data_IF_386577744608
#
_entry.id   IF_386577744608
#
_cell.length_a   1.000
_cell.length_b   1.000
_cell.length_c   1.000
_cell.angle_alpha   90.00
_cell.angle_beta   90.00
_cell.angle_gamma   90.00
#
_symmetry.space_group_name_H-M   'P 1'
#
loop_
_entity.id
_entity.type
_entity.pdbx_description
1 polymer ?
#
# COMPACT_ATOMS: atom_id res chain seq x y z
N UNK A 1 -8.54 13.92 -9.62
CA UNK A 1 -7.01 13.73 -10.07
C UNK A 1 -6.08 13.64 -8.67
N UNK A 2 -5.71 12.92 -8.57
CA UNK A 2 -4.66 12.31 -7.64
C UNK A 2 -3.64 13.07 -8.06
N UNK A 3 -2.75 14.28 -6.62
CA UNK A 3 -1.63 14.54 -7.33
C UNK A 3 -0.86 13.99 -7.26
N UNK A 4 0.31 13.83 -7.24
CA UNK A 4 1.98 13.36 -7.48
C UNK A 4 2.27 14.08 -5.81
N UNK A 5 3.02 13.39 -4.89
CA UNK A 5 3.55 13.66 -3.55
C UNK A 5 4.36 14.24 -3.83
N UNK A 6 5.49 14.33 -3.20
CA UNK A 6 7.23 14.51 -3.39
C UNK A 6 8.24 13.17 -3.78
N UNK A 7 8.62 13.60 -4.47
CA UNK A 7 9.24 12.53 -5.11
C UNK A 7 10.90 12.74 -4.25
N UNK A 8 11.61 11.51 -3.78
CA UNK A 8 13.09 11.51 -3.19
C UNK A 8 13.68 10.85 -4.26
N UNK A 9 15.07 11.20 -4.49
CA UNK A 9 16.02 10.08 -5.13
C UNK A 9 16.73 10.06 -4.22
N UNK A 10 17.78 8.30 -3.19
CA UNK A 10 18.08 8.18 -2.53
C UNK A 10 19.04 7.05 -3.29
N UNK A 11 20.37 7.39 -2.83
CA UNK A 11 21.57 6.58 -2.79
C UNK A 11 21.78 5.91 -1.42
N UNK A 12 21.70 4.49 -1.44
CA UNK A 12 21.80 4.06 0.07
C UNK A 12 22.66 2.99 -0.31
N UNK A 13 23.10 2.09 1.02
CA UNK A 13 24.10 0.49 0.88
C UNK A 13 23.19 -0.09 -0.32
N UNK A 14 21.90 -0.26 -0.68
CA UNK A 14 21.56 -0.82 -1.94
C UNK A 14 21.39 -0.49 -2.76
N UNK A 15 22.40 0.11 -3.32
CA UNK A 15 22.21 1.08 -4.54
C UNK A 15 21.26 2.06 -4.96
N UNK A 16 20.96 2.19 -6.39
CA UNK A 16 20.12 3.82 -6.23
C UNK A 16 18.88 2.96 -5.94
N UNK A 17 17.68 3.80 -5.43
CA UNK A 17 16.16 3.48 -5.92
C UNK A 17 14.92 5.46 -5.93
N UNK A 18 14.50 4.79 -6.01
CA UNK A 18 13.72 6.05 -6.30
C UNK A 18 12.02 6.04 -5.22
N UNK A 19 12.17 6.82 -4.65
CA UNK A 19 10.90 6.76 -3.02
C UNK A 19 9.76 7.77 -4.09
N UNK A 20 8.82 7.06 -4.14
CA UNK A 20 7.55 8.10 -4.68
C UNK A 20 6.85 7.97 -3.23
N UNK A 21 6.10 9.26 -3.52
CA UNK A 21 4.92 9.23 -2.19
C UNK A 21 4.04 9.66 -3.35
N UNK A 22 2.22 9.31 -3.00
CA UNK A 22 1.51 10.06 -3.62
C UNK A 22 0.17 10.25 -2.67
N UNK A 23 -0.96 11.40 -2.43
CA UNK A 23 -1.48 12.08 -1.83
C UNK A 23 -2.84 10.75 -1.44
N UNK A 24 -3.36 10.99 -0.52
CA UNK A 24 -4.49 9.92 -0.08
C UNK A 24 -5.91 11.17 0.41
N UNK A 25 -6.83 11.80 -0.21
CA UNK A 25 -7.67 12.53 0.06
C UNK A 25 -9.30 12.01 1.48
N UNK A 26 -9.12 10.99 0.63
CA UNK A 26 -10.60 10.50 1.55
C UNK A 26 -9.62 8.92 2.35
N UNK A 27 -9.02 8.92 3.29
CA UNK A 27 -8.03 8.12 3.70
C UNK A 27 -8.99 6.69 4.01
N UNK A 28 -9.90 6.65 4.62
CA UNK A 28 -10.91 5.52 5.26
C UNK A 28 -11.71 4.88 3.85
N UNK A 29 -12.30 5.87 2.66
CA UNK A 29 -12.76 5.85 1.81
C UNK A 29 -11.20 5.24 0.70
N UNK A 30 -10.66 5.43 0.38
CA UNK A 30 -9.67 5.52 -1.06
C UNK A 30 -8.79 4.24 -0.36
N UNK A 31 -8.25 3.84 0.93
CA UNK A 31 -7.32 2.56 1.46
C UNK A 31 -8.02 1.23 1.51
N UNK A 32 -9.44 0.83 2.18
CA UNK A 32 -9.81 0.10 2.33
C UNK A 32 -10.45 -0.77 1.13
N UNK A 33 -10.41 -2.01 1.55
CA UNK A 33 -10.31 -3.08 0.35
C UNK A 33 -11.91 -3.19 0.13
N UNK A 34 -13.00 -3.37 0.96
CA UNK A 34 -14.42 -3.05 0.86
C UNK A 34 -14.66 -2.35 1.58
N UNK A 35 -16.28 -2.20 1.80
CA UNK A 35 -16.97 -1.20 2.79
C UNK A 35 -16.92 -1.87 3.84
N UNK A 36 -16.89 -1.37 4.73
CA UNK A 36 -17.23 -1.47 6.69
C UNK A 36 -17.82 -0.77 7.40
N UNK A 37 -18.40 -1.03 7.96
CA UNK A 37 -19.14 -0.09 9.08
C UNK A 37 -17.57 0.45 10.12
N UNK A 38 -17.84 1.46 10.78
CA UNK A 38 -16.90 2.41 12.06
C UNK A 38 -16.79 1.11 13.17
N UNK A 39 -15.11 0.79 12.88
CA UNK A 39 -15.06 0.08 13.84
C UNK A 39 -14.39 0.99 15.13
N UNK A 40 -13.64 2.54 15.38
CA UNK A 40 -13.93 2.97 16.00
C UNK A 40 -14.56 4.50 15.81
N UNK A 41 -15.14 5.09 16.23
CA UNK A 41 -15.93 6.46 16.41
C UNK A 41 -17.41 5.88 15.31
N UNK A 42 -17.27 7.44 14.20
CA UNK A 42 -18.51 7.20 13.47
C UNK A 42 -18.38 7.33 12.19
N UNK A 43 -16.91 6.98 11.24
CA UNK A 43 -16.37 7.03 10.02
C UNK A 43 -16.42 5.73 9.39
N UNK A 44 -17.15 5.18 8.94
CA UNK A 44 -17.25 3.79 8.19
C UNK A 44 -15.85 4.02 6.96
N UNK A 45 -15.77 2.93 6.16
CA UNK A 45 -14.72 2.93 5.48
C UNK A 45 -15.64 2.39 3.79
N UNK A 46 -15.35 3.05 3.04
CA UNK A 46 -16.14 3.45 1.71
C UNK A 46 -15.65 2.21 0.31
N UNK A 47 -14.19 1.22 0.83
CA UNK A 47 -14.04 -0.06 -0.24
C UNK A 47 -13.90 0.65 -1.68
N UNK A 48 -12.89 2.01 -1.90
CA UNK A 48 -12.54 2.79 -2.73
C UNK A 48 -11.36 2.22 -3.23
N UNK A 49 -10.44 1.50 -2.54
CA UNK A 49 -8.95 0.80 -2.52
C UNK A 49 -8.68 0.07 -4.22
N UNK A 50 -9.68 -0.55 -4.72
CA UNK A 50 -9.80 -0.72 -5.92
C UNK A 50 -9.14 0.22 -7.24
N UNK A 51 -10.03 1.49 -7.28
CA UNK A 51 -9.64 2.48 -7.80
C UNK A 51 -8.38 3.40 -7.49
N UNK A 52 -7.86 3.24 -5.75
CA UNK A 52 -6.71 3.46 -5.52
C UNK A 52 -5.41 2.75 -6.30
N UNK A 53 -5.51 1.31 -6.16
CA UNK A 53 -4.95 0.38 -6.80
C UNK A 53 -4.66 0.83 -8.66
N UNK A 54 -5.99 0.94 -8.90
CA UNK A 54 -6.10 1.05 -10.76
C UNK A 54 -4.98 2.88 -10.94
N UNK A 55 -5.13 3.54 -10.30
CA UNK A 55 -4.10 4.61 -10.17
C UNK A 55 -2.73 4.54 -10.27
N UNK A 56 -2.72 3.62 -9.16
CA UNK A 56 -1.31 3.48 -9.04
C UNK A 56 -0.93 2.62 -10.22
N UNK A 57 -1.06 1.37 -10.61
CA UNK A 57 -0.76 0.39 -11.94
C UNK A 57 -0.75 1.52 -13.14
N UNK A 58 -2.09 1.89 -13.22
CA UNK A 58 -2.14 2.73 -14.72
C UNK A 58 -1.77 3.66 -15.19
N UNK A 59 -1.44 4.79 -13.73
CA UNK A 59 -0.72 6.08 -13.86
C UNK A 59 0.42 6.22 -13.18
N UNK A 60 0.58 6.03 -12.03
CA UNK A 60 1.83 6.63 -10.79
C UNK A 60 2.86 5.54 -11.77
N UNK A 61 2.66 4.37 -11.83
CA UNK A 61 4.00 3.24 -11.96
C UNK A 61 4.38 4.07 -13.46
N UNK A 62 3.42 3.99 -14.92
CA UNK A 62 3.82 4.05 -16.08
C UNK A 62 4.50 5.30 -16.02
N UNK A 63 4.54 6.42 -15.21
CA UNK A 63 4.34 7.93 -15.24
C UNK A 63 6.11 8.11 -15.18
N UNK A 64 6.33 7.36 -13.63
CA UNK A 64 7.56 7.13 -12.68
C UNK A 64 8.62 6.25 -14.02
N UNK A 65 8.32 5.59 -14.86
CA UNK A 65 8.88 4.47 -15.71
C UNK A 65 9.79 5.41 -16.49
N UNK A 66 8.47 5.78 -16.90
CA UNK A 66 9.34 7.42 -18.14
C UNK A 66 10.16 8.24 -17.69
N UNK A 67 9.44 8.96 -16.38
CA UNK A 67 10.68 9.72 -16.13
C UNK A 67 11.71 9.62 -15.89
N UNK A 68 11.90 8.63 -15.41
CA UNK A 68 13.38 8.05 -14.65
C UNK A 68 13.77 6.91 -15.62
N UNK A 69 13.42 6.20 -16.74
CA UNK A 69 14.01 6.01 -18.06
C UNK A 69 14.35 3.99 -16.97
N UNK A 70 13.11 3.96 -16.54
CA UNK A 70 13.10 2.65 -15.73
C UNK A 70 12.54 1.44 -17.01
N UNK A 71 12.99 0.35 -16.98
CA UNK A 71 12.35 -0.78 -17.78
C UNK A 71 11.62 -1.81 -16.63
N UNK A 72 11.32 -2.82 -17.54
CA UNK A 72 10.32 -3.69 -16.98
C UNK A 72 11.26 -5.38 -15.61
N UNK A 73 12.25 -4.50 -15.55
CA UNK A 73 13.31 -5.29 -15.09
C UNK A 73 13.16 -4.35 -13.11
N UNK A 74 12.65 -3.73 -13.03
CA UNK A 74 12.32 -2.89 -11.96
C UNK A 74 11.87 -3.46 -11.08
N UNK A 75 12.31 -3.25 -9.63
CA UNK A 75 11.68 -4.08 -8.38
C UNK A 75 10.69 -3.13 -8.10
N UNK A 76 9.48 -2.99 -8.34
CA UNK A 76 8.36 -2.54 -7.21
C UNK A 76 8.02 -2.69 -6.21
N UNK A 77 8.20 -1.85 -4.91
CA UNK A 77 7.60 -2.09 -3.40
C UNK A 77 6.84 -1.60 -3.22
N UNK A 78 5.06 -1.78 -2.87
CA UNK A 78 4.34 -0.37 -2.36
C UNK A 78 4.55 -0.44 -0.68
N UNK A 79 4.11 0.34 0.14
CA UNK A 79 4.25 0.25 0.95
C UNK A 79 3.10 1.48 1.58
N UNK A 80 3.36 1.01 2.85
CA UNK A 80 1.98 2.40 3.85
C UNK A 80 2.47 2.17 5.64
N UNK A 81 1.98 3.24 6.63
CA UNK A 81 1.67 2.64 7.54
C UNK A 81 -0.17 2.66 8.10
N UNK A 82 -0.26 1.67 8.97
CA UNK A 82 -1.35 2.03 9.66
C UNK A 82 -2.71 1.43 8.43
N UNK A 83 -3.77 2.39 7.99
CA UNK A 83 -4.47 1.47 6.27
C UNK A 83 -3.88 1.97 5.34
N UNK A 84 -3.00 2.53 5.47
CA UNK A 84 -1.88 2.39 3.62
C UNK A 84 -1.38 1.16 4.21
N UNK A 85 -1.16 0.84 4.96
CA UNK A 85 -0.09 -0.79 4.91
C UNK A 85 -1.04 -1.81 4.62
N UNK A 86 -2.20 -1.51 4.82
CA UNK A 86 -3.03 -2.81 5.10
C UNK A 86 -3.33 -2.78 3.58
N UNK A 87 -3.87 -1.66 2.86
CA UNK A 87 -3.70 -1.13 1.40
C UNK A 87 -2.39 -1.89 0.06
N UNK A 88 -1.19 -1.79 1.10
CA UNK A 88 -0.15 -2.33 0.43
C UNK A 88 -0.49 -4.03 0.67
N UNK A 89 -0.22 -4.32 1.79
CA UNK A 89 -0.85 -5.96 1.60
C UNK A 89 -1.69 -6.45 0.88
N UNK A 90 -3.01 -5.66 0.98
CA UNK A 90 -4.49 -6.17 0.07
C UNK A 90 -3.92 -5.95 -1.59
N UNK A 91 -3.00 -4.85 -1.75
CA UNK A 91 -2.53 -4.73 -3.62
C UNK A 91 -1.62 -6.04 -3.79
N UNK A 92 -0.67 -6.33 -3.32
CA UNK A 92 -0.04 -8.06 -3.43
C UNK A 92 -1.02 -8.95 -3.87
N UNK A 93 -1.75 -9.30 -2.91
CA UNK A 93 -2.52 -10.10 -3.11
C UNK A 93 -3.74 -10.13 -4.47
N UNK A 94 -3.31 -8.63 -4.60
CA UNK A 94 -4.78 -8.58 -5.93
C UNK A 94 -4.16 -8.78 -7.48
N UNK A 95 -2.76 -8.23 -7.45
CA UNK A 95 -1.93 -8.16 -8.79
C UNK A 95 -1.12 -8.67 -8.60
N UNK A 96 0.07 -8.86 -9.75
CA UNK A 96 1.15 -9.13 -9.63
C UNK A 96 2.12 -7.93 -10.17
N UNK A 97 1.58 -6.75 -9.87
CA UNK A 97 2.43 -5.68 -10.50
C UNK A 97 3.68 -5.48 -9.13
N UNK A 98 3.88 -5.61 -8.13
CA UNK A 98 4.53 -5.58 -6.91
C UNK A 98 5.61 -6.45 -6.41
N UNK A 99 6.88 -6.68 -6.86
CA UNK A 99 7.69 -7.18 -6.22
C UNK A 99 7.64 -7.47 -4.79
N UNK A 100 6.78 -6.92 -4.12
CA UNK A 100 6.69 -6.73 -2.49
C UNK A 100 5.74 -5.81 -1.80
N UNK A 101 5.73 -6.25 -0.32
CA UNK A 101 5.05 -4.83 0.04
C UNK A 101 6.25 -4.32 1.61
N UNK A 102 5.89 -3.35 2.17
CA UNK A 102 6.78 -2.61 3.03
C UNK A 102 5.19 -2.12 3.87
N UNK A 103 4.74 -3.00 4.70
CA UNK A 103 3.38 -3.08 5.57
C UNK A 103 4.03 -2.65 7.06
N UNK A 104 4.16 -0.76 6.99
CA UNK A 104 4.61 -0.39 8.87
C UNK A 104 3.12 -0.16 9.47
N UNK A 105 3.14 -1.22 10.62
CA UNK A 105 1.66 -1.38 11.62
C UNK A 105 0.29 -1.86 11.24
N UNK A 106 0.16 -1.89 10.22
CA UNK A 106 -0.59 -2.21 9.36
C UNK A 106 -2.17 -2.98 10.20
N UNK A 107 -3.41 -2.36 9.58
CA UNK A 107 -4.94 -2.48 10.20
C UNK A 107 -5.17 -3.49 10.12
N UNK A 108 -4.38 -5.00 10.69
CA UNK A 108 -5.13 -6.09 10.40
C UNK A 108 -6.19 -6.39 11.20
N UNK A 109 -6.72 -5.73 11.41
CA UNK A 109 -8.03 -5.81 12.51
C UNK A 109 -9.43 -4.98 11.61
N UNK A 110 -8.85 -5.09 10.20
CA UNK A 110 -9.89 -4.61 9.60
C UNK A 110 -11.10 -5.37 9.31
N UNK A 111 -12.60 -5.70 9.33
CA UNK A 111 -13.25 -6.45 8.96
C UNK A 111 -13.18 -7.40 7.94
N UNK A 112 -13.27 -8.96 8.27
CA UNK A 112 -13.08 -9.81 7.17
C UNK A 112 -11.67 -10.12 6.89
N UNK A 113 -10.74 -9.06 7.23
CA UNK A 113 -9.16 -9.14 6.89
C UNK A 113 -8.90 -10.55 6.88
N UNK A 114 -8.57 -10.98 7.57
CA UNK A 114 -8.27 -12.28 8.09
C UNK A 114 -9.02 -13.70 7.00
N UNK A 115 -10.26 -13.49 6.99
CA UNK A 115 -10.74 -14.66 6.11
C UNK A 115 -10.32 -14.13 4.54
N UNK A 116 -10.35 -12.98 4.15
CA UNK A 116 -9.98 -12.96 2.91
C UNK A 116 -8.41 -13.43 2.39
N UNK A 117 -7.24 -13.15 3.20
CA UNK A 117 -5.88 -13.78 3.74
C UNK A 117 -6.02 -15.41 3.07
N UNK A 118 -7.13 -15.66 4.01
CA UNK A 118 -6.88 -17.25 4.23
C UNK A 118 -7.46 -17.70 2.93
N UNK A 119 -8.36 -17.68 2.39
CA UNK A 119 -8.54 -18.25 0.93
C UNK A 119 -7.69 -17.45 -0.25
N UNK A 120 -6.65 -16.80 -0.56
CA UNK A 120 -5.86 -16.36 -1.76
C UNK A 120 -4.46 -16.12 -1.35
N UNK A 121 -3.62 -16.67 -2.03
CA UNK A 121 -1.59 -16.29 -1.88
C UNK A 121 -1.48 -14.40 -2.16
N UNK A 122 -0.67 -14.44 -2.12
CA UNK A 122 0.04 -12.85 -2.36
C UNK A 122 0.85 -13.60 -3.62
N UNK A 123 0.74 -12.33 -4.54
CA UNK A 123 1.73 -12.64 -5.78
C UNK A 123 2.69 -11.77 -5.47
N UNK A 124 3.39 -11.38 -4.32
CA UNK A 124 4.66 -10.36 -4.07
C UNK A 124 5.76 -11.50 -3.55
N UNK A 125 6.74 -11.23 -4.00
CA UNK A 125 8.14 -12.16 -3.12
C UNK A 125 8.85 -12.16 -2.13
N UNK A 126 8.52 -10.81 -1.48
CA UNK A 126 8.74 -10.09 -0.85
C UNK A 126 7.51 -9.57 0.70
N UNK A 127 7.28 -9.52 2.01
CA UNK A 127 6.34 -9.13 2.40
C UNK A 127 7.38 -8.81 3.41
N UNK A 128 7.64 -7.38 4.06
CA UNK A 128 8.18 -6.85 5.05
C UNK A 128 6.83 -6.29 6.18
N UNK A 129 6.87 -6.62 7.28
CA UNK A 129 5.53 -6.19 8.36
C UNK A 129 6.69 -5.95 9.88
N UNK A 130 6.14 -4.78 10.33
CA UNK A 130 6.65 -4.11 11.45
C UNK A 130 5.46 -4.04 12.36
N UNK A 131 5.13 -4.23 13.53
CA UNK A 131 4.03 -3.86 14.16
C UNK A 131 4.69 -3.19 15.38
N UNK A 132 4.10 -2.06 15.99
CA UNK A 132 4.17 -1.35 16.74
C UNK A 132 4.74 -2.31 18.43
N UNK A 133 5.29 -1.96 19.65
CA UNK A 133 5.13 -2.33 20.67
C UNK A 133 4.64 -1.79 21.28
N UNK A 134 3.41 -2.88 22.03
CA UNK A 134 2.40 -2.15 22.77
C UNK A 134 2.99 -1.37 24.29
N UNK A 135 2.52 -0.22 24.16
CA UNK A 135 3.56 0.38 25.12
C UNK A 135 2.68 -0.08 26.95
N UNK A 136 3.23 -0.35 27.40
CA UNK A 136 2.83 -1.18 28.78
C UNK A 136 2.28 0.13 29.62
N UNK A 137 1.19 -0.02 29.93
CA UNK A 137 0.77 0.20 31.07
C UNK A 137 1.64 0.85 32.23
N UNK A 138 2.69 1.45 32.55
CA UNK A 138 3.06 1.59 33.30
C UNK A 138 1.92 2.21 34.55
#
# INVERSE_FOLDING_TARGET
>A
MKSFGTEYEHIKKCGRCIFAAFIIDNWNDELSPWQAKPVWGNEAFGGKAEDTLSFVTTELIPKLKEKYLLDDTVKIVIGGYSLAALFSLWAVYKCDAFYGAAAASPSVWFPNWIDFISQVHPHAEKIYLSLGKKRGKD
#
